data_IF_039690321855
#
_entry.id   IF_039690321855
#
_cell.length_a   1.000
_cell.length_b   1.000
_cell.length_c   1.000
_cell.angle_alpha   90.00
_cell.angle_beta   90.00
_cell.angle_gamma   90.00
#
_symmetry.space_group_name_H-M   'P 1'
#
loop_
_entity.id
_entity.type
_entity.pdbx_description
1 polymer ?
#
# COMPACT_ATOMS: atom_id res chain seq x y z
N UNK A 1 13.08 24.34 -42.61
CA UNK A 1 13.20 23.44 -41.75
C UNK A 1 11.99 23.72 -40.79
N UNK A 2 10.91 22.61 -41.04
CA UNK A 2 9.75 22.44 -40.41
C UNK A 2 10.36 21.85 -39.02
N UNK A 3 10.15 22.60 -37.67
CA UNK A 3 9.79 21.76 -36.35
C UNK A 3 9.02 20.60 -36.31
N UNK A 4 9.27 19.33 -36.35
CA UNK A 4 8.29 18.49 -35.78
C UNK A 4 7.54 18.52 -34.50
N UNK A 5 6.94 19.02 -34.18
CA UNK A 5 5.55 19.26 -32.24
C UNK A 5 5.58 17.54 -32.63
N UNK A 6 6.70 17.10 -31.62
CA UNK A 6 5.96 15.16 -31.17
C UNK A 6 4.92 15.83 -30.21
N UNK A 7 3.65 15.44 -31.14
CA UNK A 7 2.37 15.45 -29.69
C UNK A 7 3.09 13.73 -29.66
N UNK A 8 3.39 13.73 -28.19
CA UNK A 8 3.29 12.40 -27.46
C UNK A 8 1.82 11.87 -27.54
N UNK A 9 1.69 11.06 -28.42
CA UNK A 9 0.37 10.20 -28.35
C UNK A 9 0.47 8.99 -27.02
N UNK A 10 -0.58 9.76 -26.48
CA UNK A 10 -1.13 8.88 -25.17
C UNK A 10 -1.11 7.11 -25.82
N UNK A 11 -0.58 6.15 -25.19
CA UNK A 11 -0.91 5.12 -25.45
C UNK A 11 -1.96 4.45 -24.48
N UNK A 12 -3.58 3.79 -24.79
CA UNK A 12 -3.91 3.50 -23.66
C UNK A 12 -4.49 2.02 -23.53
N UNK A 13 -4.48 1.09 -22.69
CA UNK A 13 -4.56 -0.11 -22.53
C UNK A 13 -5.70 -0.27 -21.38
N UNK A 14 -6.83 -1.52 -22.09
CA UNK A 14 -7.80 -1.59 -21.27
C UNK A 14 -7.43 -2.78 -20.60
N UNK A 15 -7.27 -3.38 -19.44
CA UNK A 15 -6.90 -4.63 -18.59
C UNK A 15 -7.95 -4.50 -17.13
N UNK A 16 -7.96 -6.41 -17.23
CA UNK A 16 -9.29 -6.35 -16.11
C UNK A 16 -8.81 -5.86 -14.53
N UNK A 17 -9.27 -6.04 -13.88
CA UNK A 17 -9.38 -5.00 -12.72
C UNK A 17 -8.20 -5.63 -11.77
N UNK A 18 -8.44 -7.40 -11.69
CA UNK A 18 -7.49 -8.18 -11.02
C UNK A 18 -5.99 -7.93 -11.57
N UNK A 19 -5.97 -7.75 -13.16
CA UNK A 19 -4.73 -7.51 -13.99
C UNK A 19 -3.99 -6.50 -13.17
N UNK A 20 -5.07 -4.84 -13.42
CA UNK A 20 -4.13 -3.83 -12.90
C UNK A 20 -4.22 -4.03 -11.27
N UNK A 21 -4.67 -4.58 -10.53
CA UNK A 21 -4.29 -4.55 -8.58
C UNK A 21 -2.97 -5.65 -9.09
N UNK A 22 -2.12 -6.49 -9.60
CA UNK A 22 -1.29 -7.22 -9.84
C UNK A 22 -0.37 -6.39 -10.17
N UNK A 23 -0.30 -5.70 -11.34
CA UNK A 23 0.67 -4.60 -11.79
C UNK A 23 1.10 -3.74 -10.79
N UNK A 24 0.06 -3.26 -10.30
CA UNK A 24 0.47 -1.99 -9.08
C UNK A 24 0.86 -2.15 -8.11
N UNK A 25 0.45 -3.70 -7.23
CA UNK A 25 1.53 -4.18 -5.99
C UNK A 25 2.45 -4.76 -6.41
N UNK A 26 2.96 -4.90 -7.12
CA UNK A 26 3.91 -5.35 -7.39
C UNK A 26 5.42 -4.12 -7.85
N UNK A 27 5.13 -3.16 -8.67
CA UNK A 27 5.53 -1.80 -8.17
C UNK A 27 5.30 -1.14 -7.26
N UNK A 28 4.64 -0.86 -6.58
CA UNK A 28 4.44 -0.48 -5.23
C UNK A 28 5.19 -1.43 -3.81
N UNK A 29 5.64 -2.72 -4.11
CA UNK A 29 6.03 -2.98 -2.80
C UNK A 29 7.34 -3.20 -2.50
N UNK A 30 8.22 -3.18 -3.27
CA UNK A 30 9.82 -3.13 -3.67
C UNK A 30 10.18 -1.94 -3.03
N UNK A 31 9.68 -0.76 -3.37
CA UNK A 31 10.51 0.67 -3.32
C UNK A 31 9.67 1.73 -1.65
N UNK A 32 9.09 0.59 -0.95
CA UNK A 32 8.25 1.54 -0.07
C UNK A 32 9.18 1.24 0.95
N UNK A 33 9.08 2.46 2.10
CA UNK A 33 9.77 2.22 3.37
C UNK A 33 8.95 1.38 4.64
N UNK A 34 7.70 0.86 3.88
CA UNK A 34 6.58 0.43 4.55
C UNK A 34 6.72 -1.18 4.01
N UNK A 35 7.44 -1.77 3.50
CA UNK A 35 7.89 -2.91 2.92
C UNK A 35 7.70 -4.03 3.65
N UNK A 36 8.41 -4.30 5.21
CA UNK A 36 8.72 -5.09 5.46
C UNK A 36 7.24 -5.08 6.46
N UNK A 37 6.61 -4.21 6.46
CA UNK A 37 5.52 -4.64 7.52
C UNK A 37 4.31 -5.36 5.95
N UNK A 38 4.40 -5.60 4.84
CA UNK A 38 3.71 -6.16 3.43
C UNK A 38 3.90 -7.75 3.67
N UNK A 39 5.54 -7.81 3.87
CA UNK A 39 6.02 -9.05 3.75
C UNK A 39 4.99 -9.90 5.50
N UNK A 40 5.19 -9.04 6.49
CA UNK A 40 4.80 -9.72 7.62
C UNK A 40 3.35 -10.28 7.54
N UNK A 41 2.69 -8.73 6.75
CA UNK A 41 1.36 -9.20 6.57
C UNK A 41 1.23 -10.64 5.75
N UNK A 42 2.23 -10.55 4.84
CA UNK A 42 1.47 -12.17 3.87
C UNK A 42 1.76 -13.04 5.11
N UNK A 43 2.62 -13.14 5.88
CA UNK A 43 3.00 -14.70 6.54
C UNK A 43 1.93 -14.63 7.83
N UNK A 44 0.89 -13.52 8.26
CA UNK A 44 0.44 -13.24 9.14
C UNK A 44 -1.30 -14.13 8.64
N UNK A 45 -1.63 -14.76 10.02
CA UNK A 45 -2.66 -15.94 10.11
C UNK A 45 -3.84 -15.18 9.78
N UNK A 46 -4.71 -15.77 9.67
CA UNK A 46 -6.27 -15.05 9.62
C UNK A 46 -6.85 -15.19 10.95
N UNK A 47 -6.51 -15.46 11.83
CA UNK A 47 -6.95 -15.09 13.22
C UNK A 47 -5.89 -14.00 13.95
N UNK A 48 -4.84 -13.48 13.39
CA UNK A 48 -3.78 -13.07 13.78
C UNK A 48 -3.37 -11.68 13.64
N UNK A 49 -3.39 -10.72 14.20
CA UNK A 49 -3.19 -9.27 14.38
C UNK A 49 -1.66 -8.79 14.39
N UNK A 50 -1.26 -8.41 13.39
CA UNK A 50 0.02 -7.45 13.69
C UNK A 50 -0.20 -5.69 14.06
N UNK A 51 0.56 -5.56 15.60
CA UNK A 51 0.80 -4.78 16.13
C UNK A 51 1.93 -4.42 16.60
N UNK A 52 1.86 -3.69 16.00
CA UNK A 52 3.48 -2.29 16.35
C UNK A 52 3.28 -0.55 16.75
N UNK A 53 4.32 0.16 17.16
CA UNK A 53 3.83 1.84 17.21
C UNK A 53 4.70 2.62 16.01
N UNK A 54 3.89 3.45 15.44
CA UNK A 54 3.90 4.50 14.47
C UNK A 54 3.39 5.66 14.67
N UNK A 55 4.77 6.63 14.18
CA UNK A 55 4.04 8.36 14.44
C UNK A 55 2.97 8.24 13.46
N UNK A 56 1.39 9.23 13.95
CA UNK A 56 0.62 10.17 12.99
C UNK A 56 0.83 10.10 11.59
N UNK A 57 1.61 10.68 10.94
CA UNK A 57 2.47 10.40 9.59
C UNK A 57 2.40 9.08 8.93
N UNK A 58 3.44 8.05 9.78
CA UNK A 58 3.36 6.98 9.16
C UNK A 58 2.24 6.56 9.15
N UNK A 59 1.24 6.14 9.91
CA UNK A 59 0.05 5.41 10.19
C UNK A 59 -0.52 5.73 8.64
N UNK A 60 -0.72 6.90 8.27
CA UNK A 60 -1.41 7.49 7.17
C UNK A 60 -0.76 6.49 5.70
N UNK A 61 0.51 6.77 5.76
CA UNK A 61 1.42 5.73 5.06
C UNK A 61 1.00 4.00 4.97
N UNK A 62 1.06 3.79 5.99
CA UNK A 62 1.06 2.41 5.98
C UNK A 62 -0.74 2.26 5.59
N UNK A 63 -1.48 3.05 6.14
CA UNK A 63 -3.13 2.76 5.33
C UNK A 63 -2.69 2.90 3.94
N UNK A 64 -2.10 3.61 3.38
CA UNK A 64 -2.17 4.05 1.96
C UNK A 64 -0.85 2.67 1.43
N UNK A 65 -0.28 2.35 1.69
CA UNK A 65 0.73 1.03 1.18
C UNK A 65 -0.39 0.29 1.04
N UNK A 66 -0.86 -0.60 2.64
CA UNK A 66 -1.95 -1.49 2.81
C UNK A 66 -2.88 -1.73 1.56
N UNK A 67 -3.81 -0.33 1.53
CA UNK A 67 -4.56 0.30 0.51
C UNK A 67 -4.50 -0.37 -1.10
N UNK A 68 -3.02 -0.25 -1.49
CA UNK A 68 -2.10 -0.22 -2.87
C UNK A 68 -1.78 -1.76 -2.82
N UNK A 69 -1.44 -2.33 -2.07
CA UNK A 69 -0.84 -3.82 -2.09
C UNK A 69 -2.03 -4.81 -1.95
N UNK A 70 -2.88 -4.56 -0.93
CA UNK A 70 -4.01 -5.80 -0.29
C UNK A 70 -5.21 -5.19 -0.44
N UNK A 71 -5.21 -4.25 -1.10
CA UNK A 71 -7.01 -4.00 -1.57
C UNK A 71 -8.33 -4.95 -1.54
N UNK A 72 -8.93 -4.59 -0.48
CA UNK A 72 -9.79 -5.63 0.00
C UNK A 72 -9.57 -6.95 0.89
N UNK A 73 -8.24 -7.02 1.40
CA UNK A 73 -7.38 -8.39 2.35
C UNK A 73 -7.47 -7.85 3.46
N UNK A 74 -7.44 -6.43 3.66
CA UNK A 74 -6.87 -6.15 4.99
C UNK A 74 -8.00 -4.94 5.61
N UNK A 75 -7.71 -4.84 7.05
CA UNK A 75 -7.83 -4.16 7.90
C UNK A 75 -6.94 -3.01 8.60
N UNK A 76 -7.21 -2.34 9.16
CA UNK A 76 -5.85 -1.32 9.46
C UNK A 76 -6.88 -0.28 10.33
N UNK A 77 -6.70 -0.37 11.91
CA UNK A 77 -6.84 0.39 13.19
C UNK A 77 -5.89 0.81 13.82
N UNK A 78 -5.93 2.05 14.59
CA UNK A 78 -4.94 2.67 14.97
C UNK A 78 -5.60 3.37 16.30
N UNK A 79 -4.94 3.38 17.57
CA UNK A 79 -5.20 3.99 18.96
C UNK A 79 -3.73 5.03 19.07
N UNK A 80 -4.54 5.96 20.00
CA UNK A 80 -3.45 6.92 20.66
C UNK A 80 -2.47 6.26 21.37
N UNK A 81 -1.12 6.44 21.87
CA UNK A 81 -0.42 5.65 22.54
C UNK A 81 0.45 6.37 23.52
N UNK A 82 0.42 7.75 23.27
CA UNK A 82 1.37 9.13 23.84
C UNK A 82 2.15 9.82 22.87
N UNK A 83 2.81 10.86 23.37
CA UNK A 83 3.83 11.62 22.59
C UNK A 83 3.71 11.78 21.16
N UNK A 84 2.65 12.11 19.98
CA UNK A 84 2.48 11.63 18.98
C UNK A 84 2.45 10.33 18.37
N UNK A 85 2.60 9.36 19.22
CA UNK A 85 2.98 7.80 19.05
C UNK A 85 1.14 7.12 18.59
N UNK A 86 1.34 6.16 18.07
CA UNK A 86 -0.20 5.24 17.57
C UNK A 86 0.36 3.65 17.16
N UNK A 87 -0.26 2.87 18.27
CA UNK A 87 -0.59 1.74 17.91
C UNK A 87 -1.42 1.44 16.98
N UNK A 88 -0.48 0.73 16.09
CA UNK A 88 -1.23 0.50 14.58
C UNK A 88 -1.57 -1.52 14.94
N UNK A 89 -2.46 -1.78 14.55
CA UNK A 89 -3.56 -3.17 14.50
C UNK A 89 -3.59 -3.58 13.03
N UNK A 90 -3.28 -4.22 12.47
CA UNK A 90 -3.52 -4.48 11.26
C UNK A 90 -3.54 -6.54 10.52
N UNK A 91 -4.81 -6.74 10.41
CA UNK A 91 -5.44 -8.12 10.24
C UNK A 91 -5.87 -8.06 8.93
N UNK A 92 -6.13 -9.56 8.37
CA UNK A 92 -6.28 -9.89 6.95
C UNK A 92 -7.68 -10.05 7.36
N UNK A 93 -8.73 -9.75 6.45
CA UNK A 93 -10.13 -9.87 6.11
C UNK A 93 -10.47 -11.02 5.28
#
# INVERSE_FOLDING_TARGET
MAKKNSRREFSFETIPAKEAQKRKSQRGRRRSKYSPIGEKFEELGKSDVLVFTATKNEVQGIRNYMRRNFEGEHSVSSRAAGDDNFEVYISKE
#
